data_IF_960189153342
#
_entry.id   IF_960189153342
#
_cell.length_a   1.000
_cell.length_b   1.000
_cell.length_c   1.000
_cell.angle_alpha   90.00
_cell.angle_beta   90.00
_cell.angle_gamma   90.00
#
_symmetry.space_group_name_H-M   'P 1'
#
loop_
_entity.id
_entity.type
_entity.pdbx_description
1 polymer ?
#
# COMPACT_ATOMS: atom_id res chain seq x y z
N UNK A 1 8.20 21.93 -3.13
CA UNK A 1 8.20 20.42 -3.72
C UNK A 1 8.05 21.09 -4.76
N UNK A 2 8.90 20.20 -5.81
CA UNK A 2 8.39 20.16 -7.18
C UNK A 2 8.56 18.47 -8.21
N UNK A 3 7.38 18.05 -8.27
CA UNK A 3 7.02 17.17 -9.02
C UNK A 3 7.91 16.31 -10.35
N UNK A 4 8.47 15.34 -10.15
CA UNK A 4 9.31 15.54 -11.06
C UNK A 4 8.34 14.72 -13.05
N UNK A 5 8.96 15.59 -13.81
CA UNK A 5 8.45 15.99 -15.03
C UNK A 5 7.88 14.39 -16.09
N UNK A 6 8.23 13.51 -15.37
CA UNK A 6 8.46 12.23 -15.87
C UNK A 6 6.62 11.72 -15.38
N UNK A 7 5.99 12.35 -13.99
CA UNK A 7 5.03 11.94 -13.40
C UNK A 7 3.52 12.35 -14.00
N UNK A 8 3.77 13.25 -15.50
CA UNK A 8 2.50 13.72 -15.98
C UNK A 8 1.44 12.85 -16.45
N UNK A 9 1.19 11.48 -16.01
CA UNK A 9 0.22 10.71 -16.44
C UNK A 9 0.32 9.61 -15.20
N UNK A 10 -0.51 9.29 -14.26
CA UNK A 10 -1.20 8.27 -13.50
C UNK A 10 -1.40 9.32 -12.55
N UNK A 11 -1.83 8.84 -11.06
CA UNK A 11 -1.92 9.11 -9.69
C UNK A 11 -0.72 9.24 -8.99
N UNK A 12 -0.71 10.77 -8.05
CA UNK A 12 -0.02 10.93 -7.43
C UNK A 12 -0.26 10.88 -5.88
N UNK A 13 0.38 10.78 -4.75
CA UNK A 13 -0.10 9.92 -3.38
C UNK A 13 0.54 10.67 -2.71
N UNK A 14 0.81 11.31 -1.74
CA UNK A 14 1.29 11.64 -0.34
C UNK A 14 1.65 10.36 0.55
N UNK A 15 2.37 10.46 0.93
CA UNK A 15 2.06 8.94 1.84
C UNK A 15 3.04 9.61 3.43
N UNK A 16 2.14 9.07 4.82
CA UNK A 16 3.25 9.90 5.91
C UNK A 16 2.98 8.36 6.43
N UNK A 17 4.33 7.84 6.99
CA UNK A 17 4.53 6.80 8.08
C UNK A 17 3.96 6.56 8.72
N UNK A 18 3.72 8.01 9.53
CA UNK A 18 3.46 8.15 11.21
C UNK A 18 2.86 9.53 11.71
N UNK A 19 1.97 10.08 11.56
CA UNK A 19 2.01 11.39 12.65
C UNK A 19 1.14 11.38 14.09
N UNK A 20 1.77 11.75 15.10
CA UNK A 20 1.04 11.34 16.24
C UNK A 20 0.82 12.75 16.64
N UNK A 21 -0.44 13.22 16.90
CA UNK A 21 -1.66 12.37 17.12
C UNK A 21 -2.65 12.33 16.17
N UNK A 22 -3.02 13.49 15.43
CA UNK A 22 -3.52 13.92 14.52
C UNK A 22 -3.31 15.07 13.39
N UNK A 23 -3.70 15.00 12.42
CA UNK A 23 -3.05 16.15 11.45
C UNK A 23 -4.25 16.72 10.34
N UNK A 24 -4.40 17.62 9.68
CA UNK A 24 -4.44 18.98 8.35
C UNK A 24 -3.79 18.54 7.61
N UNK A 25 -4.25 18.58 6.77
CA UNK A 25 -3.45 18.47 5.23
C UNK A 25 -4.09 19.33 4.65
N UNK A 26 -2.79 20.70 3.87
CA UNK A 26 -3.10 21.70 2.63
C UNK A 26 -2.05 21.52 1.61
N UNK A 27 -2.70 21.63 0.82
CA UNK A 27 -1.59 21.37 -0.81
C UNK A 27 -2.17 22.53 -1.47
N UNK A 28 -1.52 23.52 -1.73
CA UNK A 28 -1.15 25.21 -2.17
C UNK A 28 -2.63 26.31 -2.32
N UNK A 29 -2.60 25.84 -0.54
CA UNK A 29 -4.02 26.19 0.15
C UNK A 29 -5.08 25.72 0.42
N UNK A 30 -5.13 24.31 -0.47
CA UNK A 30 -6.51 23.66 -0.59
C UNK A 30 -6.38 22.69 0.40
N UNK A 31 -7.61 22.51 1.10
CA UNK A 31 -7.46 21.52 2.08
C UNK A 31 -8.03 20.32 1.59
N UNK A 32 -6.45 18.93 1.78
CA UNK A 32 -7.06 17.81 1.10
C UNK A 32 -7.29 16.86 2.16
N UNK A 33 -7.25 16.99 3.49
CA UNK A 33 -8.03 15.77 4.07
C UNK A 33 -7.35 16.33 5.54
N UNK A 34 -7.73 14.99 6.21
CA UNK A 34 -7.67 15.01 7.99
C UNK A 34 -7.15 13.36 8.49
N UNK A 35 -6.33 12.95 9.40
CA UNK A 35 -5.88 12.04 9.64
C UNK A 35 -5.96 11.60 11.08
N UNK A 36 -5.76 10.58 11.70
CA UNK A 36 -5.67 10.36 13.45
C UNK A 36 -5.63 8.49 13.18
N UNK A 37 -4.46 8.48 13.92
CA UNK A 37 -4.14 6.96 14.15
C UNK A 37 -2.44 6.82 14.11
N UNK A 38 -1.86 7.43 15.81
CA UNK A 38 -0.72 8.04 15.58
C UNK A 38 0.40 6.87 14.97
N UNK A 39 0.10 5.15 15.06
CA UNK A 39 0.64 3.88 14.66
C UNK A 39 0.82 3.60 13.45
N UNK A 40 -0.63 4.26 12.33
CA UNK A 40 -0.51 3.62 11.19
C UNK A 40 -0.35 4.61 10.10
N UNK A 41 0.03 4.47 9.24
CA UNK A 41 0.37 5.58 7.94
C UNK A 41 -0.68 6.06 7.42
N UNK A 42 -1.12 7.30 6.70
CA UNK A 42 -1.95 7.87 6.11
C UNK A 42 -1.08 8.47 4.65
N UNK A 43 -2.64 8.58 3.82
CA UNK A 43 -2.08 8.64 2.55
C UNK A 43 -3.19 9.06 1.85
N UNK A 44 -2.73 10.31 0.91
CA UNK A 44 -3.66 11.13 0.13
C UNK A 44 -3.30 10.86 -1.26
N UNK A 45 -4.52 11.07 -2.07
CA UNK A 45 -4.38 11.40 -3.52
C UNK A 45 -4.47 12.68 -3.75
N UNK A 46 -3.30 13.49 -4.57
CA UNK A 46 -3.17 14.76 -4.11
C UNK A 46 -3.16 15.14 -5.92
N UNK A 47 -2.96 14.17 -6.69
CA UNK A 47 -3.00 14.40 -8.14
C UNK A 47 -3.93 15.85 -8.57
N UNK A 48 -4.86 15.73 -8.20
CA UNK A 48 -6.27 16.79 -8.51
C UNK A 48 -5.88 18.62 -8.11
N UNK A 49 -5.18 18.74 -7.09
CA UNK A 49 -4.47 19.84 -6.46
C UNK A 49 -2.55 20.55 -6.73
N UNK A 50 -2.19 18.99 -7.96
CA UNK A 50 -0.75 19.66 -7.98
C UNK A 50 -0.87 20.48 -8.76
N UNK A 51 0.32 21.53 -9.35
CA UNK A 51 0.40 22.44 -9.86
C UNK A 51 1.92 22.10 -10.43
N UNK A 52 1.86 23.19 -11.79
CA UNK A 52 3.63 23.01 -12.29
C UNK A 52 4.25 23.17 -11.59
N UNK A 53 5.64 23.37 -11.48
CA UNK A 53 6.77 23.77 -10.63
C UNK A 53 7.04 23.20 -9.00
N UNK A 54 6.85 24.60 -8.72
CA UNK A 54 6.93 24.91 -6.56
C UNK A 54 5.39 24.43 -6.27
N UNK A 55 5.42 23.00 -5.64
CA UNK A 55 4.01 22.96 -4.76
C UNK A 55 4.41 22.77 -3.45
N UNK A 56 3.15 23.84 -2.25
CA UNK A 56 3.37 23.93 -1.10
C UNK A 56 2.56 23.41 -0.30
N UNK A 57 3.45 22.55 0.61
CA UNK A 57 2.28 21.42 1.59
C UNK A 57 2.18 22.36 3.10
N UNK A 58 1.39 21.89 3.37
CA UNK A 58 1.33 22.52 4.70
C UNK A 58 0.70 21.42 5.68
N UNK A 59 1.40 21.14 6.90
CA UNK A 59 0.83 20.05 7.71
C UNK A 59 0.28 20.64 9.36
N UNK A 60 -0.81 20.51 9.48
CA UNK A 60 -0.80 21.14 11.35
C UNK A 60 -0.88 19.82 11.82
N UNK A 61 -0.10 19.42 12.78
CA UNK A 61 -0.43 18.23 13.41
C UNK A 61 -0.32 18.97 15.49
N UNK A 62 -1.68 18.10 15.10
CA UNK A 62 -1.79 18.13 16.58
C UNK A 62 -1.47 16.98 17.97
N UNK A 63 -0.94 17.58 18.85
CA UNK A 63 0.06 16.92 19.91
C UNK A 63 -1.00 16.03 21.04
N UNK A 64 -2.72 16.58 20.45
CA UNK A 64 -3.52 15.96 21.15
C UNK A 64 -4.79 15.82 20.96
N UNK A 65 -5.81 14.44 20.30
CA UNK A 65 -6.58 14.71 19.72
C UNK A 65 -7.20 13.22 21.03
N UNK A 66 -8.80 12.97 20.24
CA UNK A 66 -9.00 11.64 21.63
C UNK A 66 -8.69 10.62 21.10
N UNK A 67 -8.24 10.58 19.75
CA UNK A 67 -7.17 9.12 19.69
C UNK A 67 -5.97 8.93 20.80
N UNK A 68 -5.45 10.16 21.34
CA UNK A 68 -4.35 10.06 22.58
C UNK A 68 -4.89 9.60 23.77
N UNK A 69 -6.23 9.21 24.07
CA UNK A 69 -6.98 8.39 25.06
C UNK A 69 -6.98 6.95 24.78
N UNK A 70 -7.02 6.85 23.54
CA UNK A 70 -7.25 5.27 23.24
C UNK A 70 -5.72 5.02 22.27
N UNK A 71 -4.78 4.97 22.33
CA UNK A 71 -3.74 4.80 22.47
C UNK A 71 -2.68 4.93 23.20
N UNK A 72 -2.98 5.22 24.23
CA UNK A 72 -2.10 4.88 25.15
C UNK A 72 -1.59 3.47 25.91
N UNK A 73 -0.68 3.35 24.98
CA UNK A 73 0.19 2.24 24.85
C UNK A 73 1.75 2.68 25.86
N UNK A 74 2.20 1.90 26.83
CA UNK A 74 3.54 1.98 27.03
C UNK A 74 4.74 1.87 26.45
N UNK A 75 4.92 3.31 25.67
CA UNK A 75 6.18 3.49 24.85
C UNK A 75 6.40 5.38 24.88
N UNK A 76 7.45 5.70 24.04
CA UNK A 76 7.61 7.11 23.73
C UNK A 76 6.54 7.96 23.12
N UNK A 77 6.05 8.93 23.92
CA UNK A 77 5.08 9.99 24.20
C UNK A 77 5.88 10.95 23.02
N UNK A 78 6.02 10.97 21.56
CA UNK A 78 6.85 11.59 20.88
C UNK A 78 5.46 12.41 19.97
N UNK A 79 5.42 13.51 19.55
CA UNK A 79 4.21 14.20 19.02
C UNK A 79 5.03 14.48 17.88
N UNK A 80 4.06 14.72 16.40
CA UNK A 80 4.50 15.76 15.41
C UNK A 80 4.70 14.14 14.07
N UNK A 81 5.71 14.58 13.05
CA UNK A 81 5.61 13.77 11.85
C UNK A 81 7.01 13.24 12.56
N UNK A 82 6.90 11.87 12.89
CA UNK A 82 7.89 10.65 13.66
C UNK A 82 8.39 9.83 12.82
N UNK A 83 8.05 9.94 11.28
CA UNK A 83 8.69 8.64 10.28
C UNK A 83 8.30 9.62 9.02
N UNK A 84 9.06 9.02 8.13
CA UNK A 84 8.85 9.32 6.89
C UNK A 84 8.05 10.31 5.91
N UNK A 85 7.79 11.21 5.04
CA UNK A 85 7.13 11.06 4.39
C UNK A 85 7.61 11.07 3.04
N UNK A 86 6.81 11.08 1.99
CA UNK A 86 7.10 10.56 0.76
C UNK A 86 6.05 11.25 -0.68
N UNK A 87 6.26 11.04 -1.63
CA UNK A 87 5.29 10.92 -2.94
C UNK A 87 5.50 9.35 -3.51
N UNK A 88 4.65 9.25 -3.86
CA UNK A 88 4.56 7.70 -4.45
C UNK A 88 3.65 8.14 -6.13
N UNK A 89 4.10 7.68 -7.26
CA UNK A 89 3.35 8.21 -8.80
C UNK A 89 3.03 6.53 -8.52
N UNK A 90 1.97 6.04 -9.66
CA UNK A 90 1.54 4.96 -9.89
C UNK A 90 0.30 5.58 -11.47
N UNK A 91 0.54 4.36 -12.27
CA UNK A 91 -0.36 4.40 -13.40
C UNK A 91 -1.85 4.66 -12.81
N UNK A 92 -2.41 4.94 -13.43
CA UNK A 92 -4.07 5.66 -13.09
C UNK A 92 -4.91 3.62 -13.37
N UNK A 93 -4.45 2.90 -13.62
CA UNK A 93 -4.29 1.71 -13.50
C UNK A 93 -3.65 0.79 -12.71
N UNK A 94 -3.28 0.53 -11.69
CA UNK A 94 -2.64 -0.10 -10.88
C UNK A 94 -3.24 -1.41 -9.84
N UNK A 95 -2.61 -2.04 -9.31
CA UNK A 95 -3.09 -2.72 -7.69
C UNK A 95 -3.07 -1.96 -6.68
N UNK A 96 -4.27 -1.44 -6.18
CA UNK A 96 -4.40 -0.41 -4.88
C UNK A 96 -4.23 -1.12 -3.37
N UNK A 97 -4.29 -2.13 -3.48
CA UNK A 97 -4.22 -2.95 -2.54
C UNK A 97 -4.33 -4.61 -2.48
N UNK A 98 -3.73 -5.39 -1.95
CA UNK A 98 -3.33 -6.91 -2.16
C UNK A 98 -3.43 -7.38 -0.34
N UNK A 99 -4.15 -8.77 -0.38
CA UNK A 99 -3.73 -9.87 0.86
C UNK A 99 -3.29 -11.00 0.40
N UNK A 100 -2.61 -11.90 0.86
CA UNK A 100 -2.61 -12.96 0.31
C UNK A 100 -2.82 -13.86 1.66
N UNK A 101 -3.58 -15.07 1.50
CA UNK A 101 -3.86 -16.00 2.43
C UNK A 101 -3.35 -17.28 1.92
N UNK A 102 -2.19 -17.52 2.90
CA UNK A 102 -1.83 -19.10 2.78
C UNK A 102 -2.26 -20.12 3.85
N UNK A 103 -1.99 -21.23 3.42
CA UNK A 103 -2.43 -22.27 4.13
C UNK A 103 -1.78 -23.29 3.45
N UNK A 104 -0.97 -23.84 4.74
CA UNK A 104 -0.44 -25.62 4.71
C UNK A 104 -1.38 -26.78 4.27
N UNK A 105 -1.12 -27.19 3.68
CA UNK A 105 -2.08 -28.66 3.58
C UNK A 105 -0.64 -30.07 3.24
N UNK A 106 -2.11 -31.09 3.01
CA UNK A 106 -0.91 -32.55 2.82
C UNK A 106 0.10 -32.78 3.94
N UNK A 107 -0.22 -32.63 4.89
CA UNK A 107 1.11 -32.45 5.97
C UNK A 107 2.02 -31.87 6.34
N UNK A 108 1.61 -30.46 5.73
CA UNK A 108 2.64 -29.55 5.62
C UNK A 108 3.44 -29.58 4.06
N UNK A 109 3.22 -30.36 3.02
CA UNK A 109 4.04 -30.92 2.05
C UNK A 109 3.54 -30.17 0.79
N UNK A 110 2.42 -29.52 1.20
CA UNK A 110 1.99 -28.58 -0.25
C UNK A 110 1.18 -27.48 0.34
N UNK A 111 1.18 -26.67 -0.24
CA UNK A 111 0.71 -25.22 -0.22
C UNK A 111 -0.50 -24.94 -0.89
N UNK A 112 -1.27 -24.27 -0.38
CA UNK A 112 -2.03 -23.16 -1.09
C UNK A 112 -2.15 -21.30 -0.88
N UNK A 113 -2.18 -20.43 -1.98
CA UNK A 113 -2.08 -19.24 -1.78
C UNK A 113 -3.10 -18.15 -2.65
N UNK A 114 -4.11 -17.42 -1.83
CA UNK A 114 -5.02 -16.98 -2.50
C UNK A 114 -4.48 -15.83 -2.25
N UNK A 115 -4.39 -15.02 -3.27
CA UNK A 115 -4.12 -13.46 -3.38
C UNK A 115 -5.60 -13.00 -3.95
N UNK A 116 -5.68 -12.11 -2.99
CA UNK A 116 -6.78 -11.45 -3.24
C UNK A 116 -6.76 -9.94 -3.51
N UNK A 117 -6.60 -9.43 -4.55
CA UNK A 117 -6.34 -7.47 -4.91
C UNK A 117 -7.30 -6.87 -5.30
N UNK A 118 -7.03 -5.56 -4.78
CA UNK A 118 -8.37 -4.40 -5.02
C UNK A 118 -7.76 -3.96 -6.58
N UNK A 119 -8.27 -3.71 -7.58
CA UNK A 119 -7.85 -3.09 -8.71
C UNK A 119 -8.59 -1.92 -8.85
N UNK A 120 -7.62 -0.58 -9.16
CA UNK A 120 -8.47 0.79 -9.18
C UNK A 120 -7.68 1.29 -10.59
N UNK A 121 -9.78 1.62 -11.40
CA UNK A 121 -9.20 2.24 -12.42
C UNK A 121 -9.50 3.93 -12.46
N UNK A 122 -8.74 4.75 -12.86
CA UNK A 122 -8.66 6.13 -12.05
C UNK A 122 -9.11 7.05 -13.56
N UNK A 123 -8.89 6.07 -14.61
CA UNK A 123 -9.74 6.88 -15.73
C UNK A 123 -11.08 6.61 -16.30
N UNK A 124 -11.50 8.01 -16.87
CA UNK A 124 -12.76 8.08 -17.71
C UNK A 124 -13.89 7.14 -18.43
N UNK A 125 -12.82 5.84 -18.45
CA UNK A 125 -13.17 4.88 -19.83
C UNK A 125 -13.12 3.74 -18.74
N UNK A 126 -14.06 2.63 -19.00
CA UNK A 126 -13.77 1.14 -18.55
C UNK A 126 -12.31 0.69 -19.09
N UNK A 127 -11.69 0.15 -18.57
CA UNK A 127 -10.47 -0.47 -18.87
C UNK A 127 -10.13 -2.05 -18.66
N UNK A 128 -9.95 -2.77 -19.70
CA UNK A 128 -9.47 -4.61 -19.96
C UNK A 128 -7.95 -4.58 -19.18
N UNK A 129 -8.01 -5.33 -18.39
CA UNK A 129 -6.62 -5.42 -17.76
C UNK A 129 -6.43 -7.22 -17.15
N UNK A 130 -5.24 -7.78 -17.16
CA UNK A 130 -4.88 -8.81 -16.56
C UNK A 130 -4.57 -8.89 -15.23
N UNK A 131 -4.72 -9.59 -14.01
CA UNK A 131 -3.88 -9.28 -13.51
C UNK A 131 -3.25 -11.01 -12.74
N UNK A 132 -1.62 -11.23 -12.51
CA UNK A 132 -1.11 -12.02 -12.64
C UNK A 132 -0.22 -11.70 -10.89
N UNK A 133 -0.24 -13.15 -10.19
CA UNK A 133 -0.11 -13.13 -9.13
C UNK A 133 1.52 -14.57 -9.24
N UNK A 134 2.68 -14.17 -8.69
CA UNK A 134 3.26 -14.79 -8.90
C UNK A 134 4.64 -15.32 -7.33
N UNK A 135 4.64 -16.36 -6.67
CA UNK A 135 5.76 -17.03 -6.04
C UNK A 135 6.79 -16.95 -6.58
N UNK A 136 7.66 -16.36 -5.43
CA UNK A 136 9.40 -16.65 -6.03
C UNK A 136 10.45 -17.29 -4.70
N UNK A 137 10.97 -17.96 -4.69
CA UNK A 137 11.81 -18.45 -3.93
C UNK A 137 13.22 -17.09 -3.75
N UNK A 138 13.81 -17.95 -2.65
CA UNK A 138 15.55 -16.89 -2.17
C UNK A 138 16.22 -16.44 -3.31
N UNK A 139 16.06 -17.49 -4.44
CA UNK A 139 17.32 -17.19 -5.67
C UNK A 139 16.38 -16.35 -6.80
N UNK A 140 15.20 -15.71 -6.28
CA UNK A 140 14.41 -14.88 -7.68
C UNK A 140 14.14 -16.02 -8.70
N UNK A 141 13.97 -17.94 -8.51
CA UNK A 141 13.09 -18.62 -9.54
C UNK A 141 11.71 -17.97 -9.37
N UNK A 142 11.02 -17.80 -10.08
CA UNK A 142 9.57 -18.26 -10.17
C UNK A 142 8.94 -19.50 -9.72
N UNK A 143 8.47 -19.83 -8.80
CA UNK A 143 7.78 -21.34 -8.28
C UNK A 143 6.61 -21.51 -8.68
N UNK A 144 5.78 -21.00 -8.56
CA UNK A 144 4.48 -20.92 -9.69
C UNK A 144 3.75 -19.32 -9.73
N UNK A 145 3.17 -19.23 -10.58
CA UNK A 145 1.99 -18.35 -11.20
C UNK A 145 0.54 -18.44 -11.23
N UNK A 146 0.24 -17.62 -11.05
CA UNK A 146 -1.74 -17.72 -11.17
C UNK A 146 -2.32 -16.17 -12.16
N UNK A 147 -2.94 -16.51 -13.52
CA UNK A 147 -3.19 -15.68 -13.80
C UNK A 147 -4.51 -15.24 -14.18
N UNK A 148 -5.29 -14.35 -13.73
CA UNK A 148 -6.51 -14.14 -14.37
C UNK A 148 -6.90 -13.08 -15.53
N UNK A 149 -7.70 -13.26 -16.26
CA UNK A 149 -7.35 -12.54 -17.65
C UNK A 149 -8.77 -11.59 -17.83
N UNK A 150 -8.97 -11.00 -18.66
CA UNK A 150 -10.47 -10.01 -19.28
C UNK A 150 -10.67 -9.79 -18.22
N UNK A 151 -10.26 -9.11 -17.12
CA UNK A 151 -10.73 -8.33 -16.22
C UNK A 151 -11.41 -6.95 -16.69
N UNK A 152 -12.28 -6.26 -16.92
CA UNK A 152 -13.44 -5.13 -16.29
C UNK A 152 -13.24 -4.74 -16.03
N UNK A 153 -12.73 -3.52 -15.81
CA UNK A 153 -13.06 -2.28 -14.53
C UNK A 153 -13.60 -0.93 -15.45
N UNK A 154 -14.55 -0.65 -14.60
CA UNK A 154 -15.44 0.50 -14.94
C UNK A 154 -14.79 1.89 -14.76
N UNK A 155 -15.17 2.84 -15.53
CA UNK A 155 -14.55 3.84 -15.11
C UNK A 155 -14.76 4.63 -13.40
N UNK A 156 -13.33 4.87 -13.27
CA UNK A 156 -13.51 5.47 -11.87
C UNK A 156 -13.90 4.44 -10.72
N UNK A 157 -13.47 3.52 -10.90
CA UNK A 157 -14.39 2.24 -9.77
C UNK A 157 -12.87 1.16 -9.65
N UNK A 158 -13.30 0.76 -8.65
CA UNK A 158 -12.39 -0.11 -7.92
C UNK A 158 -13.39 -1.84 -7.79
N UNK A 159 -12.45 -2.74 -7.91
CA UNK A 159 -12.50 -4.36 -8.28
C UNK A 159 -11.77 -5.45 -7.39
N UNK A 160 -12.53 -5.80 -7.22
CA UNK A 160 -11.32 -7.31 -6.48
C UNK A 160 -11.45 -8.48 -7.26
N UNK A 161 -10.12 -8.66 -7.77
CA UNK A 161 -9.49 -9.89 -8.27
C UNK A 161 -9.12 -11.27 -6.91
N UNK A 162 -9.01 -12.20 -7.17
CA UNK A 162 -8.36 -13.04 -6.46
C UNK A 162 -7.78 -14.45 -7.47
N UNK A 163 -6.36 -14.24 -7.18
CA UNK A 163 -5.32 -15.41 -7.90
C UNK A 163 -4.87 -16.66 -6.73
N UNK A 164 -5.64 -17.88 -7.41
CA UNK A 164 -5.06 -18.67 -6.66
C UNK A 164 -3.81 -20.07 -7.31
N UNK A 165 -3.30 -19.96 -5.96
CA UNK A 165 -1.74 -21.08 -6.66
C UNK A 165 -1.84 -22.16 -5.58
N UNK A 166 -1.31 -23.21 -6.04
CA UNK A 166 -0.96 -24.58 -5.07
C UNK A 166 0.78 -24.75 -5.12
N UNK A 167 0.78 -24.70 -4.19
CA UNK A 167 3.00 -25.02 -3.64
C UNK A 167 2.54 -26.18 -3.39
N UNK A 168 3.27 -27.05 -4.68
CA UNK A 168 4.11 -28.87 -3.93
C UNK A 168 5.40 -28.52 -3.47
N UNK A 169 5.54 -29.28 -2.82
CA UNK A 169 7.34 -29.54 -2.40
C UNK A 169 7.48 -28.01 -0.96
N UNK A 170 6.46 -27.78 -0.49
CA UNK A 170 6.66 -26.65 0.53
C UNK A 170 7.97 -26.80 1.66
N UNK A 171 9.14 -26.20 1.69
CA UNK A 171 9.84 -25.75 2.62
C UNK A 171 9.53 -25.30 3.81
N UNK A 172 8.96 -25.89 4.96
CA UNK A 172 8.19 -25.59 6.25
C UNK A 172 9.75 -24.55 7.10
N UNK A 173 9.18 -23.40 7.46
CA UNK A 173 10.24 -22.47 8.09
C UNK A 173 10.87 -23.43 9.21
N UNK A 174 12.47 -24.36 9.87
CA UNK A 174 12.43 -24.90 10.68
C UNK A 174 13.26 -24.10 11.82
N UNK A 175 12.01 -23.53 12.82
CA UNK A 175 12.79 -23.31 14.03
C UNK A 175 13.93 -23.88 14.80
N UNK A 176 14.80 -23.04 14.10
CA UNK A 176 16.37 -22.82 15.16
C UNK A 176 17.39 -23.91 14.72
N UNK A 177 17.64 -24.41 13.80
CA UNK A 177 19.03 -24.82 12.87
C UNK A 177 19.75 -23.85 12.55
N UNK A 178 19.65 -22.38 12.29
CA UNK A 178 20.14 -21.72 12.08
C UNK A 178 20.63 -20.53 12.53
N UNK A 179 21.69 -20.31 13.73
CA UNK A 179 21.37 -19.14 14.11
C UNK A 179 21.71 -17.85 13.73
N UNK A 180 22.58 -17.74 12.46
CA UNK A 180 23.04 -16.61 11.91
C UNK A 180 21.78 -15.89 10.76
N UNK A 181 20.57 -16.48 10.61
CA UNK A 181 19.89 -15.80 9.62
C UNK A 181 18.54 -14.80 10.69
N UNK A 182 19.39 -14.42 12.06
CA UNK A 182 17.80 -13.12 12.32
C UNK A 182 17.99 -12.16 11.74
N UNK A 183 17.27 -11.58 10.87
CA UNK A 183 17.17 -10.27 10.13
C UNK A 183 15.70 -9.82 10.41
#
# INVERSE_FOLDING_TARGET
>A
FVVPRDWDNGQVFIHFDGVKSAFFLWLNGEKIGYSQGSMTPAEFNITKFLKQGENILAVEVFRYSDASYIEDQDFWRLSGIYRNVYLMHVPDIHVRHFKSNNQLTNNYKSGNSIVNANLKNYTSEEKSVSFKASLYDDNDNEVVSSKVQNIFIDKNSEIEVSASMLIENVKPYELGVDQNNFY
#
